data_IF_091667844100
#
_entry.id   IF_091667844100
#
_cell.length_a   1.000
_cell.length_b   1.000
_cell.length_c   1.000
_cell.angle_alpha   90.00
_cell.angle_beta   90.00
_cell.angle_gamma   90.00
#
_symmetry.space_group_name_H-M   'P 1'
#
loop_
_entity.id
_entity.type
_entity.pdbx_description
1 polymer ?
#
# COMPACT_ATOMS: atom_id res chain seq x y z
N UNK A 1 -20.28 -16.08 -22.93
CA UNK A 1 -19.79 -14.71 -23.11
C UNK A 1 -18.45 -14.39 -23.74
N UNK A 2 -18.36 -13.82 -24.78
CA UNK A 2 -16.95 -14.26 -25.62
C UNK A 2 -16.06 -12.77 -24.68
N UNK A 3 -15.32 -12.83 -23.92
CA UNK A 3 -14.62 -11.59 -23.56
C UNK A 3 -13.34 -11.60 -24.91
N UNK A 4 -13.97 -9.93 -25.56
CA UNK A 4 -13.06 -9.80 -26.26
C UNK A 4 -11.67 -9.13 -26.09
N UNK A 5 -11.00 -9.98 -26.13
CA UNK A 5 -9.15 -9.66 -26.48
C UNK A 5 -9.25 -8.60 -26.72
N UNK A 6 -9.14 -7.48 -26.02
CA UNK A 6 -8.54 -5.93 -26.46
C UNK A 6 -6.94 -6.52 -26.38
N UNK A 7 -7.01 -5.92 -28.16
CA UNK A 7 -5.43 -6.78 -28.82
C UNK A 7 -4.21 -5.05 -28.04
N UNK A 8 -3.83 -5.12 -26.51
CA UNK A 8 -3.33 -4.38 -26.22
C UNK A 8 -2.24 -4.40 -25.18
N UNK A 9 -1.16 -4.97 -25.78
CA UNK A 9 0.28 -5.05 -25.15
C UNK A 9 -0.26 -6.64 -24.13
N UNK A 10 1.51 -6.96 -23.49
CA UNK A 10 1.02 -8.12 -22.83
C UNK A 10 0.20 -7.92 -21.50
N UNK A 11 -1.20 -8.61 -20.97
CA UNK A 11 -1.97 -8.74 -20.07
C UNK A 11 -1.01 -8.90 -19.00
N UNK A 12 -0.64 -7.98 -17.44
CA UNK A 12 0.29 -8.23 -16.30
C UNK A 12 -0.85 -9.15 -15.76
N UNK A 13 -0.51 -9.93 -15.02
CA UNK A 13 -0.92 -10.93 -13.71
C UNK A 13 -0.94 -10.24 -12.72
N UNK A 14 -2.33 -10.72 -12.30
CA UNK A 14 -2.70 -9.83 -11.03
C UNK A 14 -2.55 -11.23 -9.73
N UNK A 15 -1.75 -11.33 -8.95
CA UNK A 15 -1.87 -12.31 -7.69
C UNK A 15 -1.89 -11.78 -6.25
N UNK A 16 -3.39 -12.38 -5.81
CA UNK A 16 -3.51 -11.34 -4.87
C UNK A 16 -3.94 -12.72 -3.91
N UNK A 17 -2.94 -12.47 -2.28
CA UNK A 17 -3.09 -12.77 -1.33
C UNK A 17 -3.94 -12.81 -0.22
N UNK A 18 -4.94 -13.77 0.71
CA UNK A 18 -5.45 -12.80 1.62
C UNK A 18 -4.11 -13.24 3.24
N UNK A 19 -4.49 -12.65 3.76
CA UNK A 19 -3.86 -13.09 4.82
C UNK A 19 -4.34 -12.44 6.11
N UNK A 20 -3.77 -13.43 7.41
CA UNK A 20 -4.29 -13.39 8.58
C UNK A 20 -3.57 -12.01 9.34
N UNK A 21 -3.32 -10.73 9.72
CA UNK A 21 -2.24 -9.77 9.59
C UNK A 21 -1.43 -10.74 10.93
N UNK A 22 -0.36 -10.05 11.08
CA UNK A 22 1.07 -10.08 11.86
C UNK A 22 1.27 -11.35 12.60
N UNK A 23 0.48 -12.68 11.40
CA UNK A 23 1.47 -14.50 11.78
C UNK A 23 2.15 -14.54 11.35
N UNK A 24 2.75 -14.89 12.06
CA UNK A 24 4.96 -14.94 11.60
C UNK A 24 4.85 -15.78 10.06
N UNK A 25 4.26 -17.33 10.83
CA UNK A 25 3.77 -17.97 9.72
C UNK A 25 3.44 -17.71 8.14
N UNK A 26 2.93 -16.58 8.52
CA UNK A 26 2.12 -16.27 6.75
C UNK A 26 2.97 -15.36 6.14
N UNK A 27 3.30 -14.22 7.06
CA UNK A 27 4.47 -13.40 6.36
C UNK A 27 5.68 -13.86 6.18
N UNK A 28 5.86 -15.09 6.33
CA UNK A 28 7.46 -15.81 6.38
C UNK A 28 7.37 -16.59 4.62
N UNK A 29 5.69 -16.93 4.66
CA UNK A 29 5.14 -17.47 3.53
C UNK A 29 4.82 -16.68 2.60
N UNK A 30 4.36 -15.46 2.50
CA UNK A 30 4.83 -14.10 1.42
C UNK A 30 5.99 -14.19 1.27
N UNK A 31 6.70 -13.63 2.33
CA UNK A 31 7.84 -13.98 2.30
C UNK A 31 8.91 -14.33 0.64
N UNK A 32 8.42 -15.81 0.89
CA UNK A 32 8.80 -16.24 0.11
C UNK A 32 8.48 -16.67 -1.27
N UNK A 33 7.10 -16.15 -1.28
CA UNK A 33 6.17 -15.74 -2.80
C UNK A 33 6.86 -14.72 -3.35
N UNK A 34 6.87 -13.46 -2.55
CA UNK A 34 7.31 -12.23 -2.94
C UNK A 34 8.74 -12.88 -3.47
N UNK A 35 9.70 -13.22 -3.06
CA UNK A 35 10.93 -13.53 -3.62
C UNK A 35 10.86 -14.20 -4.76
N UNK A 36 10.28 -15.42 -4.49
CA UNK A 36 9.62 -16.02 -6.27
C UNK A 36 9.34 -15.03 -7.53
N UNK A 37 8.63 -14.61 -6.87
CA UNK A 37 7.71 -13.15 -8.44
C UNK A 37 8.56 -12.21 -8.07
N UNK A 38 9.55 -11.64 -7.06
CA UNK A 38 11.30 -10.95 -7.39
C UNK A 38 12.47 -11.01 -8.25
N UNK A 39 12.17 -12.44 -7.84
CA UNK A 39 13.25 -12.91 -9.39
C UNK A 39 12.70 -13.48 -10.55
N UNK A 40 11.58 -13.23 -10.87
CA UNK A 40 10.62 -12.79 -12.05
C UNK A 40 11.03 -11.45 -13.03
N UNK A 41 11.26 -10.61 -12.13
CA UNK A 41 11.27 -9.49 -12.74
C UNK A 41 10.22 -8.61 -11.40
N UNK A 42 9.01 -9.07 -10.72
CA UNK A 42 8.17 -8.10 -10.39
C UNK A 42 8.79 -7.23 -9.22
N UNK A 43 8.59 -5.98 -9.08
CA UNK A 43 8.55 -4.88 -8.44
C UNK A 43 7.73 -4.10 -7.10
N UNK A 44 6.89 -4.45 -8.02
CA UNK A 44 5.64 -3.80 -7.69
C UNK A 44 4.48 -4.76 -6.15
N UNK A 45 4.30 -4.31 -5.12
CA UNK A 45 3.61 -4.86 -4.56
C UNK A 45 2.52 -4.12 -3.46
N UNK A 46 1.50 -4.66 -3.85
CA UNK A 46 0.06 -3.66 -3.09
C UNK A 46 -0.17 -4.44 -1.89
N UNK A 47 -0.49 -3.51 -1.10
CA UNK A 47 -0.41 -3.70 0.50
C UNK A 47 -2.31 -2.75 0.72
N UNK A 48 -2.45 -3.20 2.13
CA UNK A 48 -3.59 -2.70 2.84
C UNK A 48 -3.23 -1.82 3.52
N UNK A 49 -2.05 -0.61 3.10
CA UNK A 49 -1.47 0.53 3.36
C UNK A 49 -2.12 1.84 3.32
N UNK A 50 -3.05 2.70 3.95
CA UNK A 50 -3.52 4.14 3.21
C UNK A 50 -1.61 4.36 2.18
N UNK A 51 -2.48 5.37 0.90
CA UNK A 51 -1.61 5.78 0.21
C UNK A 51 -0.32 6.54 0.60
N UNK A 52 -0.30 7.41 2.01
CA UNK A 52 0.33 8.29 2.17
C UNK A 52 1.52 7.40 3.16
N UNK A 53 1.60 6.27 3.31
CA UNK A 53 2.00 5.34 4.33
C UNK A 53 2.58 4.25 3.53
N UNK A 54 2.05 4.14 2.65
CA UNK A 54 3.05 3.00 1.32
C UNK A 54 4.18 4.15 0.63
N UNK A 55 3.70 5.62 0.56
CA UNK A 55 5.24 6.16 -0.30
C UNK A 55 6.06 6.42 1.34
N UNK A 56 5.33 6.44 2.27
CA UNK A 56 6.39 6.75 3.12
C UNK A 56 7.65 5.90 3.72
N UNK A 57 6.91 4.22 3.46
CA UNK A 57 7.88 3.32 3.30
C UNK A 57 8.90 3.12 2.20
N UNK A 58 8.34 3.71 0.86
CA UNK A 58 9.37 3.80 0.03
C UNK A 58 10.15 5.03 -0.13
N UNK A 59 9.99 5.76 0.79
CA UNK A 59 10.99 6.79 1.15
C UNK A 59 12.40 5.73 2.11
N UNK A 60 11.64 5.15 3.12
CA UNK A 60 12.82 4.25 4.15
C UNK A 60 13.45 3.26 3.23
N UNK A 61 12.58 2.69 2.18
CA UNK A 61 13.64 1.76 1.50
C UNK A 61 14.61 2.38 0.77
N UNK A 62 14.44 3.39 0.51
CA UNK A 62 15.95 4.41 -0.26
C UNK A 62 16.58 4.87 0.92
N UNK A 63 16.46 4.84 2.09
CA UNK A 63 17.06 5.54 3.02
C UNK A 63 18.22 4.32 3.71
N UNK A 64 19.78 4.98 4.07
CA UNK A 64 20.32 4.11 4.89
C UNK A 64 20.26 3.63 6.43
N UNK A 65 19.00 3.90 7.55
CA UNK A 65 18.69 4.07 8.45
C UNK A 65 17.21 2.98 8.25
N UNK A 66 16.45 3.04 10.19
CA UNK A 66 15.47 2.91 10.05
C UNK A 66 14.82 3.82 10.38
N UNK A 67 15.14 5.38 10.70
CA UNK A 67 14.20 6.35 11.17
C UNK A 67 12.83 6.31 10.89
N UNK A 68 13.09 6.22 9.22
CA UNK A 68 11.79 6.44 9.02
C UNK A 68 10.83 5.26 9.12
N UNK A 69 11.10 3.97 9.30
CA UNK A 69 10.44 2.96 9.47
C UNK A 69 9.94 3.11 11.23
N UNK A 70 10.87 3.83 11.86
CA UNK A 70 10.38 3.52 13.51
C UNK A 70 9.28 4.62 13.90
N UNK A 71 9.55 5.15 12.45
CA UNK A 71 8.30 6.86 12.76
C UNK A 71 6.81 5.78 12.72
N UNK A 72 6.83 5.36 11.17
CA UNK A 72 5.90 4.67 10.35
C UNK A 72 5.18 3.79 12.02
N UNK A 73 5.95 3.06 12.21
CA UNK A 73 5.68 1.85 13.20
C UNK A 73 4.68 2.68 14.22
N UNK A 74 5.32 3.92 15.01
CA UNK A 74 4.87 4.72 16.24
C UNK A 74 3.68 5.19 15.26
N UNK A 75 3.29 5.87 14.42
CA UNK A 75 2.22 5.99 14.30
C UNK A 75 0.72 4.93 13.81
N UNK A 76 1.70 3.84 13.86
CA UNK A 76 0.59 2.52 13.73
C UNK A 76 0.62 1.62 14.70
N UNK A 77 1.05 2.36 16.29
CA UNK A 77 0.82 1.93 17.31
C UNK A 77 -0.29 1.49 17.51
N UNK A 78 -1.24 -0.06 18.15
CA UNK A 78 -2.38 -0.03 18.94
C UNK A 78 -2.81 -1.04 17.28
N UNK A 79 -2.38 -0.55 16.25
CA UNK A 79 -3.38 -1.50 15.04
C UNK A 79 -2.36 -2.67 14.54
N UNK A 80 -3.74 -3.32 13.77
CA UNK A 80 -3.13 -4.96 13.31
C UNK A 80 -2.00 -4.90 12.63
N UNK A 81 -1.39 -3.74 11.99
CA UNK A 81 0.25 -3.61 11.11
C UNK A 81 0.83 -3.36 11.97
N UNK A 82 0.81 -2.64 13.23
CA UNK A 82 1.87 -1.78 14.36
C UNK A 82 2.30 -2.67 15.21
N UNK A 83 2.57 -4.15 14.75
CA UNK A 83 3.65 -5.08 15.35
C UNK A 83 5.28 -5.29 15.07
N UNK A 84 6.10 -5.76 15.67
CA UNK A 84 7.60 -6.64 15.56
C UNK A 84 7.48 -7.36 14.30
N UNK A 85 6.41 -8.14 14.49
CA UNK A 85 6.19 -9.37 13.30
C UNK A 85 6.32 -8.66 12.18
N UNK A 86 5.36 -7.42 11.52
CA UNK A 86 5.11 -6.70 10.47
C UNK A 86 6.24 -6.20 9.91
N UNK A 87 7.15 -5.25 11.33
CA UNK A 87 8.20 -4.55 11.13
C UNK A 87 9.62 -5.45 10.84
N UNK A 88 9.85 -6.58 11.45
CA UNK A 88 10.54 -7.09 10.81
C UNK A 88 10.80 -7.77 9.28
N UNK A 89 9.02 -8.27 9.05
CA UNK A 89 9.09 -9.00 7.50
C UNK A 89 9.02 -7.32 6.85
N UNK A 90 8.92 -6.30 7.23
CA UNK A 90 9.42 -5.26 6.07
C UNK A 90 10.83 -5.33 6.17
N UNK A 91 11.06 -5.18 7.27
CA UNK A 91 13.18 -5.17 6.97
C UNK A 91 13.25 -6.72 6.18
N UNK A 92 12.62 -7.61 6.19
CA UNK A 92 13.21 -8.40 5.26
C UNK A 92 13.29 -8.16 3.77
N UNK A 93 11.96 -7.58 3.56
CA UNK A 93 11.57 -7.42 2.11
C UNK A 93 12.87 -5.80 1.47
N UNK A 94 13.53 -4.81 2.85
CA UNK A 94 14.29 -4.26 2.23
C UNK A 94 15.59 -5.24 1.79
N UNK A 95 15.74 -5.66 3.10
CA UNK A 95 17.47 -6.25 2.99
C UNK A 95 17.62 -7.58 1.68
N UNK A 96 16.47 -8.22 1.89
CA UNK A 96 16.72 -9.03 0.26
C UNK A 96 16.02 -8.69 -0.87
N UNK A 97 14.83 -7.87 -1.04
CA UNK A 97 14.66 -7.15 -2.36
C UNK A 97 14.24 -5.28 -2.23
N UNK A 98 15.63 -5.30 -2.74
CA UNK A 98 15.77 -3.45 -2.02
C UNK A 98 15.26 -2.90 -3.51
N UNK A 99 14.46 -3.60 -4.35
CA UNK A 99 13.90 -2.61 -5.45
C UNK A 99 11.95 -3.00 -5.30
N UNK A 100 11.67 -3.19 -4.13
CA UNK A 100 10.31 -3.33 -4.11
C UNK A 100 10.35 -1.74 -4.17
N UNK A 101 8.74 -1.82 -4.46
CA UNK A 101 8.10 -0.72 -4.63
C UNK A 101 6.47 -1.15 -3.80
N UNK A 102 6.03 -0.05 -2.79
CA UNK A 102 4.84 -0.42 -1.80
C UNK A 102 3.80 0.45 -2.96
N UNK A 103 2.61 0.14 -2.96
CA UNK A 103 1.64 0.72 -3.57
C UNK A 103 0.11 0.49 -2.94
N UNK A 104 0.02 1.49 -1.77
CA UNK A 104 -1.18 1.35 -0.67
C UNK A 104 -2.55 1.69 -1.06
N UNK A 105 -3.59 1.11 -0.99
CA UNK A 105 -4.68 0.93 -1.58
C UNK A 105 -5.92 1.51 -0.92
N UNK A 106 -5.46 1.50 0.96
CA UNK A 106 -6.34 1.67 1.84
C UNK A 106 -6.78 3.53 2.08
N UNK A 107 -7.82 3.56 2.73
CA UNK A 107 -8.17 4.89 3.31
C UNK A 107 -7.28 5.41 4.31
N UNK A 108 -7.13 6.45 4.39
CA UNK A 108 -5.52 7.39 5.15
C UNK A 108 -6.27 6.97 6.04
N UNK A 109 -6.04 5.79 7.03
CA UNK A 109 -5.83 5.64 8.22
C UNK A 109 -5.32 6.68 9.60
N UNK A 110 -3.84 7.26 8.90
CA UNK A 110 -3.14 7.94 9.26
C UNK A 110 -2.78 9.23 8.84
N UNK A 111 -4.22 10.08 8.71
CA UNK A 111 -4.29 11.46 8.31
C UNK A 111 -4.04 12.34 8.85
N UNK A 112 -3.98 11.71 10.76
CA UNK A 112 -3.51 13.14 11.68
C UNK A 112 -2.08 13.06 11.96
N UNK A 113 -1.20 12.21 11.22
CA UNK A 113 0.38 11.74 11.27
C UNK A 113 1.61 11.46 10.46
N UNK A 114 1.11 9.99 9.72
CA UNK A 114 1.46 9.79 8.34
C UNK A 114 1.41 10.78 7.36
N UNK A 115 0.34 11.18 7.10
CA UNK A 115 0.16 11.97 6.62
C UNK A 115 0.22 13.39 6.03
N UNK A 116 0.28 14.07 6.81
CA UNK A 116 0.83 15.31 7.12
C UNK A 116 2.15 15.46 6.84
N UNK A 117 2.65 13.89 7.35
CA UNK A 117 4.28 14.14 7.20
C UNK A 117 4.90 13.51 6.20
N UNK A 118 4.06 12.92 5.44
CA UNK A 118 4.41 12.90 3.91
C UNK A 118 4.31 14.42 3.21
N UNK A 119 3.14 14.62 2.76
CA UNK A 119 2.77 16.22 2.58
C UNK A 119 3.95 17.38 2.47
N UNK A 120 4.22 17.25 4.22
CA UNK A 120 5.32 18.34 4.62
C UNK A 120 6.58 17.60 3.60
N UNK A 121 6.96 16.48 3.70
CA UNK A 121 7.99 15.90 2.66
C UNK A 121 7.81 16.07 1.45
N UNK A 122 7.15 16.34 0.70
CA UNK A 122 6.83 17.02 -0.80
C UNK A 122 6.89 18.39 -0.85
N UNK A 123 6.54 19.15 0.06
CA UNK A 123 6.35 20.30 0.44
C UNK A 123 7.97 20.78 0.03
N UNK A 124 8.70 20.39 0.93
CA UNK A 124 10.33 20.58 1.08
C UNK A 124 10.61 20.23 -0.03
N UNK A 125 10.38 19.34 -0.81
CA UNK A 125 10.79 19.00 -2.09
C UNK A 125 10.62 19.64 -3.23
N UNK A 126 9.61 21.04 -3.33
CA UNK A 126 9.02 21.58 -4.11
C UNK A 126 8.08 20.72 -5.03
N UNK A 127 7.67 19.79 -4.43
CA UNK A 127 6.37 19.10 -4.43
C UNK A 127 4.56 19.43 -4.56
N UNK A 128 4.64 20.39 -4.21
CA UNK A 128 3.46 20.88 -3.81
C UNK A 128 2.11 21.17 -4.64
N UNK A 129 2.60 21.31 -6.16
CA UNK A 129 1.22 21.36 -7.03
C UNK A 129 1.58 19.92 -7.60
N UNK A 130 2.43 18.76 -6.89
CA UNK A 130 2.26 17.66 -7.81
C UNK A 130 1.20 16.76 -8.02
N UNK A 131 1.27 15.81 -8.61
CA UNK A 131 0.06 14.58 -8.15
C UNK A 131 0.52 13.82 -7.00
N UNK A 132 1.21 13.52 -6.78
CA UNK A 132 1.70 12.88 -5.44
C UNK A 132 1.01 13.20 -4.00
N UNK A 133 0.96 15.12 -4.22
CA UNK A 133 0.27 15.68 -3.34
C UNK A 133 -1.12 15.62 -3.17
N UNK A 134 -1.51 15.66 -4.54
CA UNK A 134 -2.77 15.83 -4.58
C UNK A 134 -3.42 14.59 -4.05
N UNK A 135 -2.92 13.30 -4.86
CA UNK A 135 -3.17 11.81 -4.05
C UNK A 135 -3.19 11.58 -2.68
N UNK A 136 -1.62 12.18 -1.93
CA UNK A 136 -1.71 12.18 -0.13
C UNK A 136 -2.77 12.87 0.42
N UNK A 137 -3.00 14.30 -0.47
CA UNK A 137 -4.59 15.11 0.23
C UNK A 137 -5.81 13.59 0.48
N UNK A 138 -5.84 13.46 -1.17
CA UNK A 138 -7.09 12.96 -1.30
C UNK A 138 -7.39 11.47 -0.95
N UNK A 139 -6.16 10.63 -0.28
CA UNK A 139 -6.50 9.72 0.62
C UNK A 139 -6.38 10.10 2.39
N UNK A 140 -5.58 11.35 2.74
CA UNK A 140 -6.10 11.56 4.53
C UNK A 140 -7.75 12.15 4.32
N UNK A 141 -8.40 12.64 2.91
CA UNK A 141 -10.00 13.29 3.11
C UNK A 141 -10.27 11.70 3.44
N UNK A 142 -10.36 10.78 2.15
CA UNK A 142 -10.95 9.46 2.44
C UNK A 142 -10.92 9.29 4.03
N UNK A 143 -9.39 8.93 4.18
CA UNK A 143 -9.66 8.79 5.77
C UNK A 143 -10.39 8.86 6.91
N UNK A 144 -10.48 10.79 7.06
CA UNK A 144 -10.83 11.39 7.72
C UNK A 144 -12.85 11.12 7.86
N UNK A 145 -12.88 10.79 6.06
CA UNK A 145 -14.65 10.65 6.22
C UNK A 145 -14.98 8.81 6.33
N UNK A 146 -13.82 8.18 6.49
CA UNK A 146 -14.26 6.34 6.77
C UNK A 146 -14.33 6.96 8.54
N UNK A 147 -13.34 7.40 8.93
CA UNK A 147 -13.72 7.47 10.78
C UNK A 147 -15.41 8.58 10.71
N UNK A 148 -15.53 9.66 10.52
CA UNK A 148 -16.81 10.28 10.11
C UNK A 148 -18.03 9.32 10.08
N UNK A 149 -18.22 8.32 8.88
CA UNK A 149 -19.08 7.69 8.63
C UNK A 149 -19.08 6.20 10.08
N UNK A 150 -17.93 5.95 10.33
CA UNK A 150 -17.71 5.01 11.25
C UNK A 150 -18.07 5.33 12.90
N UNK A 151 -18.32 6.66 13.01
CA UNK A 151 -18.69 6.86 14.44
C UNK A 151 -20.60 6.71 14.42
N UNK A 152 -21.06 6.85 13.22
CA UNK A 152 -22.36 6.79 13.43
C UNK A 152 -22.91 5.68 12.50
N UNK A 153 -22.93 4.93 11.36
CA UNK A 153 -22.97 3.65 11.14
C UNK A 153 -21.62 2.17 10.53
N UNK A 154 -21.38 2.18 11.07
CA UNK A 154 -20.23 1.14 11.03
C UNK A 154 -20.62 0.37 9.76
N UNK A 155 -21.34 -0.51 9.62
CA UNK A 155 -21.99 -1.09 8.15
C UNK A 155 -21.45 -0.06 7.04
N UNK A 156 -21.79 0.98 6.58
CA UNK A 156 -21.66 2.22 5.81
C UNK A 156 -20.23 2.62 5.85
N UNK A 157 -19.21 2.20 6.90
CA UNK A 157 -17.76 2.82 6.27
C UNK A 157 -17.36 1.40 5.98
N UNK A 158 -17.02 0.29 6.40
CA UNK A 158 -16.81 -0.93 5.93
C UNK A 158 -17.04 -0.70 4.21
N UNK A 159 -18.35 -0.43 3.57
CA UNK A 159 -18.39 -0.01 2.36
C UNK A 159 -17.61 0.85 1.76
N UNK A 160 -17.74 2.08 2.67
CA UNK A 160 -17.24 3.35 2.36
C UNK A 160 -15.86 2.72 1.73
N UNK A 161 -14.75 2.32 2.73
CA UNK A 161 -13.80 1.67 2.64
C UNK A 161 -13.35 0.47 1.51
N UNK A 162 -13.93 0.36 1.41
CA UNK A 162 -14.11 -0.98 0.18
C UNK A 162 -14.17 -0.62 -0.83
N UNK A 163 -14.94 0.90 -1.47
CA UNK A 163 -15.16 1.28 -2.65
C UNK A 163 -13.78 2.28 -2.69
N UNK A 164 -13.39 2.72 -1.75
CA UNK A 164 -12.26 3.46 -2.07
C UNK A 164 -11.12 2.33 -2.22
N UNK A 165 -10.81 1.11 -1.44
CA UNK A 165 -9.36 0.35 -1.72
C UNK A 165 -9.93 -0.56 -3.39
N UNK A 166 -10.57 -0.63 -3.64
CA UNK A 166 -11.38 -0.78 -4.89
C UNK A 166 -10.57 0.12 -6.31
N UNK A 167 -11.11 1.40 -6.08
CA UNK A 167 -10.00 2.80 -6.56
C UNK A 167 -9.35 2.96 -6.97
N UNK A 168 -8.53 3.28 -5.39
CA UNK A 168 -7.35 3.27 -5.21
C UNK A 168 -6.10 2.03 -5.95
N UNK A 169 -6.72 0.65 -5.83
CA UNK A 169 -5.65 -0.32 -6.61
C UNK A 169 -6.21 0.15 -7.81
N UNK A 170 -7.28 0.54 -8.94
CA UNK A 170 -7.33 0.34 -10.18
C UNK A 170 -6.58 1.47 -10.33
N UNK A 171 -6.37 3.15 -9.70
CA UNK A 171 -5.55 3.83 -10.00
C UNK A 171 -4.37 3.49 -10.04
N UNK A 172 -3.59 2.83 -9.09
CA UNK A 172 -2.45 2.89 -9.35
C UNK A 172 -2.11 1.88 -10.07
N UNK A 173 -2.86 0.65 -10.01
CA UNK A 173 -2.69 -0.49 -11.37
C UNK A 173 -2.32 0.21 -12.78
N UNK A 174 -3.59 1.04 -13.08
CA UNK A 174 -3.32 1.82 -14.30
C UNK A 174 -2.23 2.81 -14.88
N UNK A 175 -1.58 3.11 -13.50
CA UNK A 175 -0.57 4.26 -13.70
C UNK A 175 0.91 3.05 -13.91
N UNK A 176 0.58 1.88 -13.62
CA UNK A 176 1.49 0.61 -13.70
C UNK A 176 1.44 0.53 -15.36
N UNK A 177 0.30 0.34 -15.64
CA UNK A 177 -0.40 -0.03 -17.45
C UNK A 177 0.58 1.01 -18.38
N UNK A 178 0.56 2.15 -17.56
CA UNK A 178 0.86 3.51 -18.65
C UNK A 178 2.37 2.69 -18.92
N UNK A 179 3.26 2.09 -18.18
CA UNK A 179 4.86 2.08 -17.99
C UNK A 179 5.25 0.54 -18.19
N UNK A 180 4.02 -0.19 -18.90
CA UNK A 180 4.38 -1.65 -19.04
C UNK A 180 4.74 -2.59 -17.98
N UNK A 181 4.43 -2.18 -16.22
CA UNK A 181 4.52 -2.56 -15.55
C UNK A 181 3.59 -3.53 -14.41
N UNK A 182 2.80 -4.06 -15.55
CA UNK A 182 1.55 -5.26 -15.20
C UNK A 182 1.62 -6.18 -14.43
N UNK A 183 2.47 -7.13 -13.92
CA UNK A 183 2.70 -7.96 -13.19
C UNK A 183 3.28 -7.24 -11.56
N UNK A 184 1.95 -7.81 -10.90
CA UNK A 184 1.88 -7.32 -9.48
C UNK A 184 1.53 -8.58 -8.42
N UNK A 185 1.87 -8.51 -7.07
CA UNK A 185 1.18 -9.04 -5.86
C UNK A 185 0.22 -8.01 -5.13
N UNK A 186 -0.21 -8.90 -4.28
CA UNK A 186 -1.04 -8.21 -3.67
C UNK A 186 -1.16 -8.99 -2.33
N UNK A 187 -1.06 -8.27 -1.16
CA UNK A 187 -1.60 -8.44 0.35
C UNK A 187 -2.51 -7.98 0.82
N UNK A 188 -3.38 -8.85 1.46
CA UNK A 188 -4.71 -7.80 1.91
C UNK A 188 -5.38 -8.77 2.82
N UNK A 189 -5.98 -8.55 3.94
CA UNK A 189 -6.51 -8.95 5.06
C UNK A 189 -7.37 -10.15 4.02
N UNK A 190 -7.86 -11.85 4.85
CA UNK A 190 -8.31 -12.51 4.23
C UNK A 190 -9.64 -12.15 3.55
N UNK A 191 -10.27 -11.36 4.26
CA UNK A 191 -12.13 -10.71 4.00
C UNK A 191 -12.14 -9.89 2.75
N UNK A 192 -10.79 -9.39 2.64
CA UNK A 192 -10.81 -8.34 1.22
C UNK A 192 -10.45 -9.01 -0.48
N UNK A 193 -10.15 -9.88 -0.20
CA UNK A 193 -9.69 -11.16 -1.35
C UNK A 193 -10.65 -12.27 -1.34
#
# INVERSE_FOLDING_TARGET
LLWNHVKNGPKGEIYLYGEEHSKQSILDKELSIWGEYYEKGMRDLFVEFPYTDAQFLNLWMQADDDELLDLQFKDWEGTAGGTEVEKNFLKQIKEQYPETVFHGTDVGHTWESTGPRYLAYLEANGQKDSEEYRRAQENMEQGKRYYEIKATDEASSVRYREDRMVENFRRSYQELEAVRRTDIMGIYGSTHV
#
